data_IF_247394099471
#
_entry.id   IF_247394099471
#
_cell.length_a   1.000
_cell.length_b   1.000
_cell.length_c   1.000
_cell.angle_alpha   90.00
_cell.angle_beta   90.00
_cell.angle_gamma   90.00
#
_symmetry.space_group_name_H-M   'P 1'
#
loop_
_entity.id
_entity.type
_entity.pdbx_description
1 polymer ?
#
# COMPACT_ATOMS: atom_id res chain seq x y z
N UNK A 1 -18.64 -3.28 9.68
CA UNK A 1 -17.33 -3.07 9.32
C UNK A 1 -17.97 -3.14 7.57
N UNK A 2 -17.53 -1.65 6.43
CA UNK A 2 -17.49 -2.07 5.00
C UNK A 2 -16.14 -1.91 5.02
N UNK A 3 -15.69 -2.80 3.95
CA UNK A 3 -14.40 -2.65 3.36
C UNK A 3 -14.31 -2.09 1.71
N UNK A 4 -13.41 -1.42 1.26
CA UNK A 4 -13.05 -0.99 -0.27
C UNK A 4 -11.66 -1.60 -0.48
N UNK A 5 -12.01 -2.86 -1.66
CA UNK A 5 -11.02 -3.07 -2.30
C UNK A 5 -10.71 -2.10 -3.40
N UNK A 6 -9.65 -1.05 -3.15
CA UNK A 6 -9.46 -0.30 -4.36
C UNK A 6 -8.37 -0.30 -5.00
N UNK A 7 -8.38 -0.65 -6.48
CA UNK A 7 -7.42 -1.40 -7.48
C UNK A 7 -7.15 0.05 -8.50
N UNK A 8 -5.73 -0.18 -8.74
CA UNK A 8 -5.16 1.37 -9.34
C UNK A 8 -4.30 0.13 -10.20
N UNK A 9 -4.65 1.13 -11.74
CA UNK A 9 -4.04 0.41 -12.91
C UNK A 9 -4.50 1.09 -13.97
N UNK A 10 -2.96 1.57 -14.52
CA UNK A 10 -2.89 2.55 -15.93
C UNK A 10 -2.91 1.53 -16.92
N UNK A 11 -2.95 0.14 -17.25
CA UNK A 11 -1.82 -0.81 -18.21
C UNK A 11 -2.90 -2.48 -18.41
N UNK A 12 -4.03 -1.61 -17.56
CA UNK A 12 -4.43 -3.81 -17.16
C UNK A 12 -3.96 -4.12 -15.73
N UNK A 13 -4.39 -5.54 -15.22
CA UNK A 13 -4.30 -6.33 -14.41
C UNK A 13 -3.22 -7.03 -14.97
N UNK A 14 -2.28 -7.28 -14.24
CA UNK A 14 -1.98 -8.74 -14.38
C UNK A 14 -2.52 -10.13 -14.18
N UNK A 15 -2.20 -11.07 -14.77
CA UNK A 15 -2.98 -12.63 -14.27
C UNK A 15 -2.62 -12.79 -13.43
N UNK A 16 -1.70 -12.83 -12.84
CA UNK A 16 -1.25 -13.77 -11.23
C UNK A 16 -1.98 -12.51 -10.00
N UNK A 17 -2.02 -11.21 -10.28
CA UNK A 17 -2.70 -10.55 -9.70
C UNK A 17 -3.77 -10.40 -9.26
N UNK A 18 -4.58 -10.81 -10.57
CA UNK A 18 -6.18 -11.38 -10.88
C UNK A 18 -6.32 -12.25 -10.05
N UNK A 19 -5.66 -13.64 -10.18
CA UNK A 19 -6.03 -14.54 -9.31
C UNK A 19 -5.38 -14.27 -7.77
N UNK A 20 -4.45 -14.24 -7.02
CA UNK A 20 -4.23 -13.42 -5.70
C UNK A 20 -5.47 -12.38 -5.48
N UNK A 21 -6.13 -11.85 -6.15
CA UNK A 21 -7.02 -11.03 -5.75
C UNK A 21 -8.31 -12.09 -5.69
N UNK A 22 -8.91 -12.85 -6.46
CA UNK A 22 -10.23 -14.03 -6.54
C UNK A 22 -10.15 -14.42 -5.43
N UNK A 23 -8.63 -15.16 -5.26
CA UNK A 23 -7.86 -16.04 -4.00
C UNK A 23 -8.90 -15.34 -2.45
N UNK A 24 -8.25 -14.17 -2.73
CA UNK A 24 -8.32 -13.59 -1.19
C UNK A 24 -10.21 -12.83 -1.51
N UNK A 25 -10.73 -12.45 -2.22
CA UNK A 25 -12.08 -12.45 -2.14
C UNK A 25 -12.70 -14.11 -1.68
N UNK A 26 -12.35 -15.10 -2.29
CA UNK A 26 -13.10 -16.09 -1.97
C UNK A 26 -13.06 -16.45 -0.66
N UNK A 27 -11.65 -16.07 0.31
CA UNK A 27 -11.40 -16.41 1.31
C UNK A 27 -11.57 -15.63 2.29
N UNK A 28 -12.54 -14.03 2.06
CA UNK A 28 -13.09 -13.02 2.32
C UNK A 28 -14.72 -12.83 2.07
N UNK A 29 -15.16 -14.08 1.35
CA UNK A 29 -16.61 -14.15 1.36
C UNK A 29 -17.60 -13.38 2.60
N UNK A 30 -17.07 -13.87 4.06
CA UNK A 30 -17.94 -13.02 5.38
C UNK A 30 -17.34 -11.55 5.53
N UNK A 31 -16.57 -11.21 4.68
CA UNK A 31 -17.21 -9.37 4.50
C UNK A 31 -18.01 -8.93 3.99
N UNK A 32 -17.93 -7.58 4.65
CA UNK A 32 -18.73 -6.78 3.63
C UNK A 32 -17.63 -5.95 2.73
N UNK A 33 -17.45 -6.24 1.46
CA UNK A 33 -16.44 -5.67 0.14
C UNK A 33 -17.12 -5.00 -0.79
N UNK A 34 -16.34 -3.84 -0.78
CA UNK A 34 -17.36 -2.89 -2.06
C UNK A 34 -15.31 -2.65 -3.21
N UNK A 35 -15.85 -2.87 -4.26
CA UNK A 35 -14.65 -2.16 -4.72
C UNK A 35 -14.67 -1.38 -5.95
N UNK A 36 -13.89 -0.86 -5.66
CA UNK A 36 -13.39 0.45 -6.71
C UNK A 36 -12.02 0.27 -7.67
N UNK A 37 -12.07 0.52 -9.26
CA UNK A 37 -11.12 0.54 -9.54
C UNK A 37 -10.98 1.74 -10.71
N UNK A 38 -9.34 2.68 -10.26
CA UNK A 38 -9.40 3.84 -10.71
C UNK A 38 -7.99 3.77 -11.81
N UNK A 39 -8.03 3.95 -13.03
CA UNK A 39 -7.46 3.92 -14.21
C UNK A 39 -7.36 5.53 -14.88
N UNK A 40 -7.92 6.27 -14.49
CA UNK A 40 -8.71 7.51 -15.34
C UNK A 40 -7.49 8.44 -15.10
N UNK A 41 -6.37 8.65 -13.96
CA UNK A 41 -5.70 9.50 -13.26
C UNK A 41 -4.77 9.83 -14.12
N UNK A 42 -3.54 11.02 -14.20
CA UNK A 42 -2.65 11.00 -14.81
C UNK A 42 -1.42 10.76 -14.27
N UNK A 43 -1.53 10.30 -12.94
CA UNK A 43 -0.36 10.15 -12.08
C UNK A 43 -1.46 8.79 -11.27
N UNK A 44 -0.47 8.36 -10.56
CA UNK A 44 -0.56 7.03 -9.72
C UNK A 44 -1.08 8.03 -8.27
N UNK A 45 -0.65 9.55 -7.71
CA UNK A 45 -1.18 9.78 -6.79
C UNK A 45 -2.60 10.19 -6.92
N UNK A 46 -2.75 11.06 -8.20
CA UNK A 46 -4.26 10.98 -8.39
C UNK A 46 -5.28 9.83 -8.14
N UNK A 47 -4.69 8.70 -8.77
CA UNK A 47 -5.30 7.67 -8.11
C UNK A 47 -5.55 7.04 -7.15
N UNK A 48 -4.44 7.09 -6.48
CA UNK A 48 -4.40 7.11 -4.97
C UNK A 48 -5.59 7.59 -4.33
N UNK A 49 -5.63 9.02 -4.56
CA UNK A 49 -6.60 9.82 -3.75
C UNK A 49 -7.80 10.12 -4.17
N UNK A 50 -8.11 9.58 -5.89
CA UNK A 50 -9.54 8.88 -6.36
C UNK A 50 -10.50 8.17 -5.46
N UNK A 51 -9.19 7.39 -5.41
CA UNK A 51 -9.82 5.61 -4.56
C UNK A 51 -10.26 6.10 -3.18
N UNK A 52 -9.74 6.55 -2.14
CA UNK A 52 -9.50 7.62 -1.11
C UNK A 52 -10.87 8.03 -1.20
N UNK A 53 -11.18 9.11 -1.66
CA UNK A 53 -12.14 10.03 -1.93
C UNK A 53 -13.53 8.76 -2.24
N UNK A 54 -13.17 8.04 -3.11
CA UNK A 54 -14.20 7.09 -3.49
C UNK A 54 -14.85 6.11 -2.34
N UNK A 55 -14.16 5.73 -1.89
CA UNK A 55 -14.20 5.10 -0.20
C UNK A 55 -14.53 5.48 0.94
N UNK A 56 -14.61 7.05 0.81
CA UNK A 56 -15.41 7.97 1.94
C UNK A 56 -16.56 7.97 1.04
N UNK A 57 -16.66 8.28 -0.13
CA UNK A 57 -18.19 8.36 -0.43
C UNK A 57 -19.23 7.54 -0.36
N UNK A 58 -18.43 6.26 -0.45
CA UNK A 58 -19.57 4.83 -0.48
C UNK A 58 -19.90 4.62 1.36
N UNK A 59 -18.50 5.49 2.00
CA UNK A 59 -19.36 5.13 3.31
C UNK A 59 -18.34 3.37 4.06
N UNK A 60 -17.40 3.42 3.02
CA UNK A 60 -16.28 2.23 4.09
C UNK A 60 -15.68 3.32 5.12
N UNK A 61 -15.37 1.89 6.02
CA UNK A 61 -14.42 2.00 6.93
C UNK A 61 -12.97 1.99 7.07
N UNK A 62 -12.59 1.15 5.74
CA UNK A 62 -11.61 0.86 5.38
C UNK A 62 -11.18 0.56 3.81
N UNK A 63 -9.85 0.60 4.07
CA UNK A 63 -9.42 1.24 1.95
C UNK A 63 -8.16 0.22 2.04
N UNK A 64 -8.23 -0.84 1.36
CA UNK A 64 -7.01 -1.64 1.06
C UNK A 64 -7.08 -0.95 -0.58
N UNK A 65 -5.77 -0.84 -0.85
CA UNK A 65 -4.90 -0.27 -2.15
C UNK A 65 -4.16 -1.68 -2.65
N UNK A 66 -4.55 -2.09 -3.87
CA UNK A 66 -3.90 -3.09 -4.53
C UNK A 66 -3.43 -2.59 -5.93
N UNK A 67 -1.83 -2.57 -6.24
CA UNK A 67 -1.42 -2.01 -7.17
C UNK A 67 -1.87 -3.37 -8.86
N UNK A 68 -1.53 -3.04 -9.68
CA UNK A 68 -2.02 -4.51 -10.82
C UNK A 68 -0.79 -4.87 -10.92
N UNK A 69 0.01 -5.16 -10.48
CA UNK A 69 1.00 -6.36 -10.44
C UNK A 69 1.58 -7.05 -8.43
N UNK A 70 0.80 -6.92 -8.01
CA UNK A 70 0.91 -7.45 -6.74
C UNK A 70 1.05 -9.07 -6.84
N UNK A 71 1.31 -9.37 -6.01
CA UNK A 71 0.80 -11.25 -5.45
C UNK A 71 1.04 -11.05 -4.59
N UNK A 72 0.19 -11.88 -3.14
CA UNK A 72 -0.43 -11.84 -2.10
C UNK A 72 -1.30 -13.16 -1.54
N UNK A 73 -0.60 -13.06 -0.37
CA UNK A 73 -1.73 -15.02 -0.17
C UNK A 73 -3.05 -14.45 0.08
N UNK A 74 -3.62 -16.05 -0.27
CA UNK A 74 -5.85 -15.10 0.51
C UNK A 74 -5.97 -14.97 1.85
N UNK A 75 -5.23 -15.23 2.74
CA UNK A 75 -5.47 -14.35 3.64
C UNK A 75 -5.01 -13.09 4.32
N UNK A 76 -4.92 -12.35 3.19
CA UNK A 76 -3.64 -10.92 3.37
C UNK A 76 -4.74 -10.28 3.83
N UNK A 77 -6.26 -9.73 3.49
CA UNK A 77 -6.80 -8.88 4.21
C UNK A 77 -7.14 -9.30 5.00
N UNK A 78 -7.83 -10.69 5.35
CA UNK A 78 -8.00 -10.65 7.21
C UNK A 78 -6.71 -10.77 8.22
N UNK A 79 -5.45 -11.16 7.76
CA UNK A 79 -4.70 -10.88 8.30
C UNK A 79 -4.46 -9.02 8.66
N UNK A 80 -4.62 -8.75 7.50
CA UNK A 80 -4.26 -7.03 7.81
C UNK A 80 -5.24 -6.51 8.90
N UNK A 81 -6.67 -6.96 8.76
CA UNK A 81 -7.62 -6.72 9.84
C UNK A 81 -7.66 -6.80 11.18
N UNK A 82 -6.86 -8.10 11.15
CA UNK A 82 -6.48 -8.65 12.54
C UNK A 82 -5.94 -7.73 13.51
N UNK A 83 -4.52 -7.41 12.61
CA UNK A 83 -3.60 -6.12 13.58
C UNK A 83 -4.60 -4.94 14.13
N UNK A 84 -5.76 -4.39 13.34
CA UNK A 84 -6.38 -3.12 13.44
C UNK A 84 -5.52 -1.99 14.14
N UNK A 85 -4.35 -2.02 13.12
CA UNK A 85 -3.70 -0.72 12.90
C UNK A 85 -4.95 -0.07 11.67
N UNK A 86 -4.44 1.46 12.12
CA UNK A 86 -4.58 2.73 11.26
C UNK A 86 -4.61 2.90 10.02
N UNK A 87 -3.19 2.17 9.75
CA UNK A 87 -2.13 2.29 8.73
C UNK A 87 -1.25 1.16 8.46
N UNK A 88 -1.38 0.30 7.63
CA UNK A 88 -0.76 -1.04 7.76
C UNK A 88 -0.18 -1.51 6.10
N UNK A 89 0.70 -1.72 6.19
CA UNK A 89 1.20 -2.60 4.75
C UNK A 89 1.45 -4.18 4.24
N UNK A 90 1.81 -5.02 3.59
CA UNK A 90 2.42 -6.10 3.25
C UNK A 90 3.36 -5.53 3.01
N UNK A 91 4.70 -5.91 2.87
CA UNK A 91 6.22 -6.36 2.91
C UNK A 91 5.87 -7.10 1.13
N UNK A 92 6.75 -6.48 0.60
CA UNK A 92 7.33 -7.05 -0.83
C UNK A 92 8.63 -6.36 -1.62
N UNK A 93 9.54 -6.88 -2.12
CA UNK A 93 10.55 -6.35 -3.60
C UNK A 93 9.94 -5.40 -4.23
N UNK A 94 10.58 -4.68 -4.45
CA UNK A 94 10.67 -3.71 -5.87
C UNK A 94 11.10 -4.56 -7.09
N UNK A 95 10.29 -4.26 -7.77
CA UNK A 95 10.82 -5.29 -9.45
C UNK A 95 12.13 -5.23 -10.05
N UNK A 96 13.58 -4.38 -9.14
CA UNK A 96 14.60 -4.62 -9.36
C UNK A 96 15.24 -6.15 -8.34
N UNK A 97 16.00 -6.82 -9.31
CA UNK A 97 16.55 -7.87 -8.49
C UNK A 97 17.74 -7.53 -7.79
N UNK A 98 18.03 -8.38 -6.54
CA UNK A 98 19.10 -7.45 -5.35
C UNK A 98 18.86 -5.82 -4.96
N UNK A 99 17.43 -5.68 -4.82
CA UNK A 99 17.26 -4.31 -3.57
C UNK A 99 16.05 -4.92 -3.14
N UNK A 100 16.57 -4.10 -1.62
CA UNK A 100 15.59 -4.71 -0.22
C UNK A 100 14.17 -4.57 -0.44
N UNK A 101 13.41 -4.43 0.55
CA UNK A 101 11.80 -4.91 0.82
C UNK A 101 11.64 -3.27 0.71
N UNK A 102 9.98 -3.22 0.11
CA UNK A 102 9.66 -1.68 0.20
C UNK A 102 8.99 -1.40 1.07
N UNK A 103 9.99 -1.33 2.66
CA UNK A 103 9.92 -0.49 3.23
C UNK A 103 11.70 0.01 4.01
N UNK A 104 11.43 1.07 4.44
CA UNK A 104 12.56 1.63 5.36
C UNK A 104 11.89 2.20 6.58
N UNK A 105 12.84 1.97 7.92
CA UNK A 105 13.19 2.50 9.02
C UNK A 105 14.14 3.21 9.36
N UNK A 106 14.04 4.58 10.04
CA UNK A 106 14.79 5.07 10.96
C UNK A 106 15.55 4.68 11.55
N UNK A 107 17.40 4.61 11.06
CA UNK A 107 18.30 3.97 12.22
C UNK A 107 18.84 5.27 12.70
N UNK A 108 19.81 5.45 13.38
CA UNK A 108 20.75 6.37 14.58
C UNK A 108 20.82 7.85 13.84
N UNK A 109 21.09 7.32 12.52
CA UNK A 109 21.53 8.83 11.89
C UNK A 109 20.75 8.91 10.48
N UNK A 110 20.55 7.90 9.58
CA UNK A 110 19.33 8.22 8.38
C UNK A 110 18.33 6.99 8.15
N UNK A 111 17.27 7.31 7.49
CA UNK A 111 16.27 6.58 6.87
C UNK A 111 16.95 5.73 6.15
N UNK A 112 16.77 4.14 5.93
CA UNK A 112 17.25 2.94 5.29
C UNK A 112 16.29 2.16 4.89
N UNK A 113 16.28 1.81 3.77
CA UNK A 113 15.98 0.17 3.23
C UNK A 113 16.09 -0.71 4.38
N UNK A 114 15.18 -1.49 4.61
CA UNK A 114 15.39 -2.97 4.88
C UNK A 114 15.97 -3.95 4.02
N UNK A 115 17.05 -4.35 4.22
CA UNK A 115 17.31 -5.79 3.74
C UNK A 115 16.78 -6.81 4.60
N UNK A 116 16.79 -8.47 4.18
CA UNK A 116 15.83 -9.43 4.39
C UNK A 116 16.20 -9.53 5.66
N UNK A 117 18.01 -9.63 6.22
CA UNK A 117 18.53 -9.89 7.00
C UNK A 117 18.04 -9.29 8.89
N UNK A 118 17.49 -7.86 8.39
CA UNK A 118 17.30 -6.57 8.92
C UNK A 118 15.50 -6.96 9.44
N UNK A 119 14.59 -7.77 8.69
CA UNK A 119 13.16 -7.45 8.80
C UNK A 119 12.77 -8.12 10.13
N UNK A 120 12.05 -7.69 10.82
CA UNK A 120 11.41 -8.13 12.36
C UNK A 120 10.45 -9.26 11.83
N UNK A 121 10.59 -10.50 13.10
CA UNK A 121 9.73 -11.50 12.56
C UNK A 121 8.23 -11.29 12.84
N UNK A 122 7.75 -9.99 13.28
CA UNK A 122 6.45 -9.99 13.87
C UNK A 122 6.42 -8.30 12.84
N UNK A 123 4.85 -8.08 13.18
CA UNK A 123 4.57 -6.38 12.66
C UNK A 123 5.19 -5.25 13.08
N UNK A 124 5.83 -4.34 12.68
CA UNK A 124 6.68 -3.01 13.15
C UNK A 124 6.42 -2.27 12.71
N UNK A 125 6.29 -0.65 13.22
CA UNK A 125 6.20 0.60 12.88
C UNK A 125 7.71 1.24 11.93
N UNK A 126 7.08 1.71 11.14
CA UNK A 126 8.20 1.93 10.05
C UNK A 126 7.93 3.68 9.09
N UNK A 127 8.87 4.01 8.83
CA UNK A 127 8.91 5.37 8.50
C UNK A 127 8.09 5.75 7.08
N UNK A 128 8.47 4.77 6.33
CA UNK A 128 7.97 4.90 4.61
C UNK A 128 7.33 2.95 4.53
N UNK A 129 6.75 3.29 3.42
CA UNK A 129 6.18 1.59 3.11
C UNK A 129 5.39 1.96 1.67
N UNK A 130 5.60 0.85 1.08
CA UNK A 130 5.55 0.95 -0.67
C UNK A 130 3.87 0.56 -0.49
N UNK A 131 3.69 1.54 -1.46
CA UNK A 131 1.74 1.40 -1.40
C UNK A 131 1.52 -0.07 -2.19
N UNK A 132 1.85 -1.19 -2.89
CA UNK A 132 1.47 -1.99 -3.83
C UNK A 132 0.29 -2.57 -2.86
N UNK A 133 0.51 -2.73 -1.45
CA UNK A 133 -0.50 -3.41 -0.98
C UNK A 133 -1.21 -2.99 0.60
N UNK A 134 -1.35 -2.06 0.83
CA UNK A 134 -1.63 -0.89 1.82
C UNK A 134 -2.78 -0.79 2.29
N UNK A 135 -3.30 -1.68 3.41
CA UNK A 135 -4.65 -1.30 4.19
C UNK A 135 -5.01 -0.20 5.30
N UNK A 136 -5.62 0.94 5.15
CA UNK A 136 -5.98 2.29 5.58
C UNK A 136 -7.21 2.59 6.53
N UNK A 137 -7.42 2.90 7.52
CA UNK A 137 -8.98 3.22 7.98
C UNK A 137 -9.32 4.43 7.31
N UNK A 138 -9.99 4.38 6.91
CA UNK A 138 -10.99 5.82 6.33
C UNK A 138 -10.93 7.19 7.46
N UNK A 139 -10.83 6.85 8.16
CA UNK A 139 -10.74 7.91 9.42
C UNK A 139 -9.53 8.85 9.32
N UNK A 140 -8.87 8.18 8.94
CA UNK A 140 -7.23 8.76 8.48
C UNK A 140 -7.45 9.70 7.58
N UNK A 141 -8.34 9.19 6.38
CA UNK A 141 -8.23 10.40 5.66
C UNK A 141 -9.28 12.20 5.47
N UNK A 142 -10.53 11.37 6.60
CA UNK A 142 -10.77 12.60 6.86
C UNK A 142 -10.20 13.76 7.73
N UNK A 143 -9.07 13.18 8.37
CA UNK A 143 -8.90 13.68 9.50
C UNK A 143 -6.72 14.30 8.63
N UNK A 144 -6.41 13.65 8.04
CA UNK A 144 -5.41 14.27 6.88
C UNK A 144 -5.47 15.26 6.01
N UNK A 145 -5.01 16.60 5.84
CA UNK A 145 -4.85 17.75 4.84
C UNK A 145 -5.18 17.26 3.20
N UNK A 146 -5.53 17.08 2.43
CA UNK A 146 -5.59 16.63 1.02
C UNK A 146 -4.32 17.70 0.83
N UNK A 147 -3.57 17.19 -0.71
CA UNK A 147 -3.67 15.78 -0.75
C UNK A 147 -3.25 15.03 -0.05
N UNK A 148 -3.70 13.27 -0.11
CA UNK A 148 -2.94 12.52 0.62
C UNK A 148 -2.25 12.03 0.00
N UNK A 149 -1.95 11.73 -1.42
CA UNK A 149 -1.06 11.54 -1.58
C UNK A 149 -0.32 12.24 -3.17
N UNK A 150 0.83 12.25 -2.95
CA UNK A 150 1.49 13.52 -3.92
C UNK A 150 3.16 13.49 -4.15
N UNK A 151 4.06 14.17 -4.81
CA UNK A 151 5.32 13.77 -4.58
C UNK A 151 6.46 15.68 -4.37
N UNK A 152 6.95 15.34 -3.61
CA UNK A 152 7.73 16.30 -3.59
C UNK A 152 8.92 16.09 -4.40
N UNK A 153 9.37 17.36 -5.25
CA UNK A 153 9.91 17.74 -6.51
C UNK A 153 11.05 18.46 -5.96
N UNK A 154 12.30 18.03 -6.12
CA UNK A 154 13.55 18.84 -5.54
C UNK A 154 13.60 19.80 -7.12
N UNK A 155 14.72 20.85 -6.35
CA UNK A 155 14.70 21.86 -7.44
C UNK A 155 15.21 21.95 -8.59
N UNK A 156 15.88 20.53 -8.92
CA UNK A 156 16.37 19.51 -10.09
C UNK A 156 14.82 19.05 -11.28
N UNK A 157 13.78 19.54 -10.59
CA UNK A 157 12.68 18.99 -11.10
C UNK A 157 12.65 17.24 -11.43
N UNK A 158 13.60 16.85 -10.59
CA UNK A 158 13.03 15.26 -9.88
C UNK A 158 12.57 15.04 -8.84
N UNK A 159 11.98 13.18 -8.72
CA UNK A 159 11.11 13.21 -7.89
C UNK A 159 12.17 12.86 -6.56
N UNK A 160 11.76 13.77 -5.46
CA UNK A 160 12.75 13.78 -4.24
C UNK A 160 11.93 12.86 -3.29
N UNK A 161 10.40 12.86 -3.17
CA UNK A 161 9.59 11.83 -2.25
C UNK A 161 8.87 11.22 -3.20
N UNK A 162 8.56 9.87 -3.10
CA UNK A 162 7.16 9.45 -3.83
C UNK A 162 5.87 9.67 -3.58
N UNK A 163 5.04 9.15 -4.03
CA UNK A 163 3.69 9.53 -3.67
C UNK A 163 3.39 8.14 -2.05
N UNK A 164 3.69 7.55 -1.86
CA UNK A 164 3.80 6.59 -0.56
C UNK A 164 4.08 6.99 0.23
N UNK A 165 5.90 7.27 0.20
CA UNK A 165 6.54 7.97 1.15
C UNK A 165 5.91 9.45 1.52
N UNK A 166 5.41 9.89 0.66
CA UNK A 166 4.70 11.04 1.39
C UNK A 166 3.08 10.93 2.28
N UNK A 167 2.78 10.33 1.54
CA UNK A 167 1.24 9.65 2.47
C UNK A 167 1.70 9.43 3.51
N UNK A 168 3.22 8.36 4.06
CA UNK A 168 3.44 8.06 5.10
C UNK A 168 4.15 9.21 6.50
N UNK A 169 4.59 9.61 5.31
CA UNK A 169 5.77 11.12 6.39
C UNK A 169 4.18 12.01 6.72
N UNK A 170 3.58 12.42 5.86
CA UNK A 170 2.10 13.22 6.26
C UNK A 170 1.39 13.02 7.38
N UNK A 171 1.04 11.25 7.04
CA UNK A 171 0.44 10.55 8.44
C UNK A 171 1.31 10.41 9.78
N UNK A 172 2.75 10.54 9.54
CA UNK A 172 3.22 10.32 10.86
C UNK A 172 3.40 11.77 11.09
N UNK A 173 3.62 13.16 10.57
CA UNK A 173 3.73 13.94 10.97
C UNK A 173 2.28 14.43 11.84
N UNK A 174 0.96 14.06 11.67
CA UNK A 174 -0.05 14.12 11.77
C UNK A 174 -0.56 13.08 13.10
N UNK A 175 0.55 12.15 13.56
CA UNK A 175 0.15 11.44 14.60
C UNK A 175 -0.08 9.93 14.68
N UNK A 176 -0.31 9.48 13.59
CA UNK A 176 -0.52 8.20 12.76
C UNK A 176 0.63 7.38 12.57
N UNK A 177 1.26 6.11 13.31
CA UNK A 177 1.69 4.95 13.18
C UNK A 177 1.94 4.00 12.05
N UNK A 178 2.99 4.41 10.77
CA UNK A 178 2.35 3.25 9.83
C UNK A 178 3.15 1.80 10.35
N UNK A 179 2.64 0.64 9.79
CA UNK A 179 2.60 -0.45 10.01
C UNK A 179 3.10 -1.26 9.06
N UNK A 180 4.22 -2.26 9.01
CA UNK A 180 4.13 -3.62 8.23
C UNK A 180 4.02 -4.22 9.02
N UNK A 181 3.41 -5.36 7.83
CA UNK A 181 3.76 -7.18 8.15
C UNK A 181 4.43 -7.91 7.09
N UNK A 182 5.99 -8.13 7.68
CA UNK A 182 6.29 -8.77 7.23
C UNK A 182 6.19 -10.23 7.02
N UNK A 183 5.60 -10.72 7.63
CA UNK A 183 4.89 -12.08 7.84
C UNK A 183 3.80 -12.49 7.54
N UNK A 184 3.43 -11.71 6.00
CA UNK A 184 2.83 -12.12 5.03
C UNK A 184 3.21 -12.56 3.46
N UNK A 185 3.67 -13.92 3.65
CA UNK A 185 4.12 -14.10 2.47
C UNK A 185 3.54 -15.66 1.50
N UNK A 186 3.85 -15.93 0.43
CA UNK A 186 4.61 -15.13 -0.16
C UNK A 186 3.98 -14.10 -0.78
N UNK A 187 4.62 -12.98 -0.72
CA UNK A 187 4.30 -11.87 -1.69
C UNK A 187 5.43 -11.28 -3.01
N UNK A 188 4.74 -10.73 -4.41
CA UNK A 188 5.57 -10.92 -5.21
C UNK A 188 5.07 -9.26 -5.70
N UNK A 189 6.02 -8.71 -6.41
CA UNK A 189 5.63 -7.79 -7.88
C UNK A 189 6.06 -7.99 -9.11
N UNK A 190 5.44 -8.28 -9.75
CA UNK A 190 5.32 -9.11 -10.93
C UNK A 190 6.07 -7.52 -12.03
N UNK A 191 7.44 -8.28 -12.29
CA UNK A 191 8.13 -7.84 -13.61
C UNK A 191 8.49 -7.90 -14.72
N UNK A 192 8.54 -7.38 -15.51
CA UNK A 192 9.15 -7.63 -17.30
C UNK A 192 10.35 -7.90 -17.64
N UNK A 193 11.09 -8.68 -17.43
CA UNK A 193 12.42 -8.78 -18.25
C UNK A 193 12.64 -8.50 -19.26
N UNK A 194 13.36 -8.32 -20.09
CA UNK A 194 13.61 -8.28 -21.76
C UNK A 194 15.12 -9.01 -21.03
N UNK A 195 15.79 -10.19 -21.48
CA UNK A 195 16.71 -10.69 -21.54
C UNK A 195 17.56 -10.67 -23.38
#
# INVERSE_FOLDING_TARGET
MRICIGLLSNRGFEQQMVLSLMKMIHASKDLNLHFEVVSEGYTIAENRNCLAAKALQNGCTHLLMIDDDMIFPEDSLKRLLAHDKDIIAINYHPRQIGSGYMVWKKGDAKLSKLEKEDLPKEIFKCEEVGGGTILIKTDVFLKLPRPWFDWEIHETGMVKVGEDAYFCHKAIKNGYDVWCDPTIKPTGHIGKFTF
#
